data_IF_764743177283
#
_entry.id   IF_764743177283
#
_cell.length_a   1.000
_cell.length_b   1.000
_cell.length_c   1.000
_cell.angle_alpha   90.00
_cell.angle_beta   90.00
_cell.angle_gamma   90.00
#
_symmetry.space_group_name_H-M   'P 1'
#
loop_
_entity.id
_entity.type
_entity.pdbx_description
1 polymer ?
#
# COMPACT_ATOMS: atom_id res chain seq x y z
N UNK A 1 13.43 29.91 -54.58
CA UNK A 1 13.00 28.72 -53.48
C UNK A 1 12.85 28.80 -52.43
N UNK A 2 13.04 29.68 -51.67
CA UNK A 2 12.81 29.28 -49.92
C UNK A 2 11.94 28.20 -49.47
N UNK A 3 12.47 27.50 -48.79
CA UNK A 3 11.87 26.17 -48.04
C UNK A 3 11.84 27.09 -46.50
N UNK A 4 10.85 27.34 -46.25
CA UNK A 4 10.18 27.75 -44.77
C UNK A 4 10.27 26.43 -43.75
N UNK A 5 11.34 26.49 -42.88
CA UNK A 5 11.03 25.18 -41.63
C UNK A 5 10.48 25.60 -40.60
N UNK A 6 9.35 24.57 -40.38
CA UNK A 6 8.68 24.66 -38.75
C UNK A 6 9.16 24.07 -38.01
N UNK A 7 10.08 24.93 -37.22
CA UNK A 7 10.31 23.98 -35.86
C UNK A 7 8.84 23.99 -35.05
N UNK A 8 8.82 22.55 -34.44
CA UNK A 8 7.46 21.86 -33.69
C UNK A 8 8.28 22.06 -32.72
N UNK A 9 8.17 23.23 -31.66
CA UNK A 9 8.53 23.30 -30.39
C UNK A 9 7.44 22.17 -29.61
N UNK A 10 7.82 20.91 -29.54
CA UNK A 10 7.26 20.16 -28.57
C UNK A 10 7.28 20.56 -27.20
N UNK A 11 6.32 20.98 -26.48
CA UNK A 11 6.04 22.20 -24.84
C UNK A 11 6.19 20.68 -24.16
N UNK A 12 7.27 19.83 -23.51
CA UNK A 12 7.18 18.77 -22.49
C UNK A 12 6.17 19.63 -21.49
N UNK A 13 5.09 19.43 -21.23
CA UNK A 13 4.47 19.53 -19.73
C UNK A 13 5.21 18.69 -18.58
N UNK A 14 6.24 19.37 -18.13
CA UNK A 14 6.48 18.82 -16.75
C UNK A 14 5.32 18.78 -15.74
N UNK A 15 4.77 17.96 -15.74
CA UNK A 15 3.51 18.06 -14.45
C UNK A 15 4.58 17.97 -13.29
N UNK A 16 4.26 19.01 -12.66
CA UNK A 16 4.14 19.24 -11.08
C UNK A 16 3.25 18.17 -10.25
N UNK A 17 4.01 17.53 -9.76
CA UNK A 17 3.47 16.52 -8.87
C UNK A 17 3.62 14.82 -9.53
N UNK A 18 4.61 14.49 -8.88
CA UNK A 18 4.70 12.78 -9.53
C UNK A 18 3.89 11.55 -9.57
N UNK A 19 2.60 11.82 -9.03
CA UNK A 19 1.49 11.51 -9.23
C UNK A 19 0.96 10.58 -10.63
N UNK A 20 0.71 9.52 -10.97
CA UNK A 20 -0.03 9.04 -12.16
C UNK A 20 -1.49 9.26 -11.96
N UNK A 21 -2.21 9.90 -12.69
CA UNK A 21 -3.76 9.93 -12.99
C UNK A 21 -4.57 8.58 -12.51
N UNK A 22 -5.22 8.40 -11.20
CA UNK A 22 -5.90 7.33 -10.84
C UNK A 22 -5.13 6.37 -9.85
N UNK A 23 -3.73 6.66 -9.51
CA UNK A 23 -3.06 5.80 -8.54
C UNK A 23 -3.34 6.45 -7.38
N UNK A 24 -3.07 5.20 -6.55
CA UNK A 24 -3.28 6.04 -4.54
C UNK A 24 -1.92 6.15 -4.01
N UNK A 25 -0.78 5.14 -5.33
CA UNK A 25 0.71 5.49 -4.69
C UNK A 25 1.48 5.01 -6.33
N UNK A 26 2.52 5.16 -6.22
CA UNK A 26 3.80 4.94 -6.96
C UNK A 26 4.98 4.41 -6.28
N UNK A 27 4.80 3.35 -6.35
CA UNK A 27 6.23 2.09 -5.16
C UNK A 27 7.52 1.68 -6.39
N UNK A 28 8.16 2.29 -6.23
CA UNK A 28 9.39 1.52 -7.37
C UNK A 28 8.90 1.25 -8.91
N UNK A 29 8.33 2.82 -9.36
CA UNK A 29 8.03 3.07 -10.39
C UNK A 29 6.61 2.42 -10.96
N UNK A 30 6.25 1.07 -10.11
CA UNK A 30 4.61 0.91 -9.82
C UNK A 30 3.70 1.18 -9.17
N UNK A 31 2.53 1.58 -10.67
CA UNK A 31 1.39 2.34 -9.95
C UNK A 31 0.89 1.31 -8.86
N UNK A 32 -0.08 1.58 -7.60
CA UNK A 32 -1.09 1.23 -7.26
C UNK A 32 -2.60 1.83 -7.55
N UNK A 33 -3.43 1.55 -8.04
CA UNK A 33 -4.80 2.58 -8.58
C UNK A 33 -5.78 2.70 -6.97
N UNK A 34 -6.16 3.98 -7.25
CA UNK A 34 -7.01 3.55 -6.37
C UNK A 34 -8.25 2.87 -5.94
N UNK A 35 -8.40 2.48 -7.02
CA UNK A 35 -9.93 1.10 -7.52
C UNK A 35 -9.38 0.31 -6.82
N UNK A 36 -8.34 -0.65 -6.69
CA UNK A 36 -7.32 -1.49 -5.99
C UNK A 36 -7.83 -1.16 -4.25
N UNK A 37 -7.30 -0.28 -4.21
CA UNK A 37 -7.55 -0.06 -2.24
C UNK A 37 -8.67 0.77 -2.33
N UNK A 38 -9.96 0.87 -2.95
CA UNK A 38 -11.06 0.95 -2.61
C UNK A 38 -11.75 -0.08 -2.59
N UNK A 39 -11.58 -0.87 -3.70
CA UNK A 39 -11.80 -2.89 -3.55
C UNK A 39 -11.84 -3.14 -1.90
N UNK A 40 -10.32 -3.28 -1.60
CA UNK A 40 -9.77 -4.03 -0.91
C UNK A 40 -10.59 -3.41 0.47
N UNK A 41 -10.39 -2.37 1.11
CA UNK A 41 -11.11 -1.28 1.76
C UNK A 41 -12.38 -2.16 2.15
N UNK A 42 -13.47 -2.13 1.31
CA UNK A 42 -14.78 -2.28 1.40
C UNK A 42 -14.82 -4.12 1.19
N UNK A 43 -14.10 -4.83 0.66
CA UNK A 43 -14.08 -6.25 0.82
C UNK A 43 -13.89 -6.54 2.25
N UNK A 44 -12.51 -6.01 2.63
CA UNK A 44 -11.86 -6.69 3.88
C UNK A 44 -12.80 -5.43 5.27
N UNK A 45 -13.67 -4.79 4.82
CA UNK A 45 -13.71 -4.08 6.54
C UNK A 45 -15.10 -4.77 7.36
N UNK A 46 -15.79 -5.67 6.64
CA UNK A 46 -16.41 -6.41 7.04
C UNK A 46 -16.04 -7.51 7.92
N UNK A 47 -14.91 -8.24 7.25
CA UNK A 47 -13.98 -9.22 7.63
C UNK A 47 -12.67 -8.92 8.63
N UNK A 48 -12.09 -7.69 8.18
CA UNK A 48 -10.85 -7.54 9.41
C UNK A 48 -11.52 -6.08 10.13
N UNK A 49 -10.77 -6.30 11.69
CA UNK A 49 -10.67 -4.75 12.44
C UNK A 49 -10.01 -3.96 11.73
N UNK A 50 -9.86 -3.24 11.91
CA UNK A 50 -9.21 -1.73 11.71
C UNK A 50 -8.94 -1.21 10.26
N UNK A 51 -9.78 -1.56 9.38
CA UNK A 51 -9.64 -1.69 8.31
C UNK A 51 -10.01 -0.06 7.78
N UNK A 52 -8.77 0.64 7.36
CA UNK A 52 -8.72 2.04 6.66
C UNK A 52 -7.65 2.21 5.06
N UNK A 53 -8.63 2.82 4.07
CA UNK A 53 -7.84 3.04 2.91
C UNK A 53 -6.68 3.43 3.04
N UNK A 54 -5.67 4.14 4.24
CA UNK A 54 -4.55 4.03 4.43
C UNK A 54 -4.43 2.94 4.84
N UNK A 55 -4.48 1.99 5.72
CA UNK A 55 -3.76 1.07 5.74
C UNK A 55 -3.72 0.00 5.24
N UNK A 56 -4.69 -0.04 4.48
CA UNK A 56 -4.58 -0.84 2.88
C UNK A 56 -3.44 0.04 1.88
N UNK A 57 -3.57 0.70 1.83
CA UNK A 57 -2.70 1.50 0.85
C UNK A 57 -1.08 1.16 1.21
N UNK A 58 -0.90 1.64 2.34
CA UNK A 58 0.67 1.14 2.59
C UNK A 58 0.76 -0.80 2.93
N UNK A 59 0.02 -1.42 2.90
CA UNK A 59 -0.42 -3.04 2.87
C UNK A 59 0.60 -2.97 1.65
N UNK A 60 -0.45 -2.29 0.58
CA UNK A 60 -0.21 -2.64 -0.81
C UNK A 60 1.12 -2.17 -1.19
N UNK A 61 1.72 -0.90 -0.88
CA UNK A 61 3.16 -0.98 -0.77
C UNK A 61 3.95 -1.54 -0.12
N UNK A 62 4.31 -2.63 0.87
CA UNK A 62 5.05 -3.12 1.52
C UNK A 62 4.48 -4.16 0.79
N UNK A 63 4.08 -4.98 0.74
CA UNK A 63 4.08 -6.63 0.41
C UNK A 63 4.86 -7.01 -0.46
N UNK A 64 4.99 -6.32 -1.77
CA UNK A 64 6.56 -6.96 -2.55
C UNK A 64 7.57 -7.35 -1.83
N UNK A 65 7.76 -6.31 -1.11
CA UNK A 65 9.04 -6.32 -0.52
C UNK A 65 9.13 -7.53 0.64
N UNK A 66 7.69 -7.55 1.55
CA UNK A 66 7.24 -8.49 2.30
C UNK A 66 7.32 -9.72 1.87
N UNK A 67 6.99 -10.02 0.77
CA UNK A 67 7.20 -11.49 -0.20
C UNK A 67 8.17 -11.74 -0.83
N UNK A 68 9.23 -11.04 -1.02
CA UNK A 68 10.58 -11.78 -1.55
C UNK A 68 11.27 -11.99 0.21
N UNK A 69 11.10 -11.04 1.40
CA UNK A 69 11.74 -11.54 2.18
C UNK A 69 11.29 -12.49 3.06
N UNK A 70 9.87 -13.13 2.71
CA UNK A 70 8.86 -14.58 3.26
C UNK A 70 9.78 -15.80 2.17
N UNK A 71 9.99 -15.23 0.44
CA UNK A 71 10.51 -16.27 0.20
C UNK A 71 11.88 -16.42 0.42
N UNK A 72 12.19 -15.52 0.79
CA UNK A 72 14.06 -16.28 1.09
C UNK A 72 14.41 -16.51 1.93
N UNK A 73 13.86 -16.22 2.82
CA UNK A 73 12.94 -16.90 4.35
C UNK A 73 12.48 -18.63 4.44
N UNK A 74 12.13 -18.83 3.05
CA UNK A 74 11.32 -20.37 2.88
C UNK A 74 9.87 -20.16 3.58
N UNK A 75 9.75 -18.80 4.25
CA UNK A 75 8.10 -18.97 4.37
C UNK A 75 6.94 -18.53 3.75
N UNK A 76 7.57 -17.90 2.49
CA UNK A 76 6.15 -17.80 1.38
C UNK A 76 4.90 -17.87 1.40
N UNK A 77 3.82 -17.27 1.06
CA UNK A 77 2.07 -17.46 1.49
C UNK A 77 2.05 -18.01 -0.12
N UNK A 78 1.26 -18.81 -0.81
CA UNK A 78 0.83 -18.29 -2.27
C UNK A 78 -0.95 -17.68 -2.42
N UNK A 79 -1.10 -17.07 -3.41
CA UNK A 79 -2.40 -16.58 -3.64
C UNK A 79 -3.87 -16.94 -3.33
N UNK A 80 -3.04 -18.73 -3.58
CA UNK A 80 -4.46 -19.91 -3.02
C UNK A 80 -4.64 -19.79 -1.16
N UNK A 81 -3.58 -19.95 -1.02
CA UNK A 81 -3.30 -19.71 0.60
C UNK A 81 -4.11 -18.69 1.43
N UNK A 82 -3.43 -17.44 0.47
CA UNK A 82 -4.39 -15.86 1.29
C UNK A 82 -5.44 -16.22 0.88
N UNK A 83 -6.29 -16.60 -0.69
CA UNK A 83 -7.70 -16.42 -1.02
C UNK A 83 -8.50 -17.55 0.40
N UNK A 84 -7.85 -18.93 0.61
CA UNK A 84 -8.43 -19.99 1.51
C UNK A 84 -9.02 -19.34 3.00
N UNK A 85 -7.46 -18.04 3.48
CA UNK A 85 -7.93 -18.36 4.90
C UNK A 85 -8.65 -16.43 4.77
N UNK A 86 -8.92 -15.76 3.70
CA UNK A 86 -10.06 -14.85 3.59
C UNK A 86 -10.92 -15.03 3.50
N UNK A 87 -11.45 -16.47 2.54
CA UNK A 87 -12.99 -17.09 3.26
C UNK A 87 -13.44 -17.86 4.16
N UNK A 88 -12.31 -18.32 4.97
CA UNK A 88 -12.24 -18.83 6.47
C UNK A 88 -13.01 -17.60 7.32
N UNK A 89 -11.83 -16.41 6.86
CA UNK A 89 -11.92 -14.94 8.01
C UNK A 89 -13.82 -14.47 7.31
N UNK A 90 -14.41 -14.84 6.34
CA UNK A 90 -15.37 -14.03 6.09
C UNK A 90 -16.54 -15.16 6.59
N UNK A 91 -16.15 -16.84 6.50
CA UNK A 91 -17.06 -17.48 7.14
C UNK A 91 -17.28 -17.19 8.45
N UNK A 92 -16.46 -16.72 9.07
CA UNK A 92 -15.47 -16.53 10.50
C UNK A 92 -16.33 -15.05 11.23
N UNK A 93 -16.92 -14.29 10.36
CA UNK A 93 -17.34 -12.93 10.52
C UNK A 93 -18.93 -13.07 10.38
N UNK A 94 -19.38 -14.47 9.98
CA UNK A 94 -20.81 -14.87 9.34
C UNK A 94 -21.39 -14.02 8.00
N UNK A 95 -20.01 -14.05 7.21
CA UNK A 95 -20.05 -13.92 5.53
C UNK A 95 -20.28 -15.10 4.92
N UNK A 96 -20.07 -14.57 3.13
CA UNK A 96 -20.35 -15.66 2.29
C UNK A 96 -19.11 -16.65 2.28
N UNK A 97 -18.71 -17.83 2.32
CA UNK A 97 -17.99 -18.32 2.45
C UNK A 97 -17.22 -18.66 0.91
N UNK A 98 -18.34 -18.39 -0.48
CA UNK A 98 -18.22 -18.25 -1.56
C UNK A 98 -18.05 -16.94 -2.00
N UNK A 99 -17.44 -15.85 -1.31
CA UNK A 99 -17.25 -14.76 -1.40
C UNK A 99 -15.90 -14.58 -2.57
N UNK A 100 -15.84 -13.79 -3.54
CA UNK A 100 -14.99 -13.36 -4.32
C UNK A 100 -14.48 -12.58 -3.58
N UNK A 101 -12.63 -12.43 -3.75
CA UNK A 101 -12.41 -11.18 -3.13
C UNK A 101 -11.63 -10.90 -4.53
N UNK A 102 -11.34 -9.49 -4.65
CA UNK A 102 -10.22 -8.88 -5.52
C UNK A 102 -9.10 -9.06 -5.50
N UNK A 103 -7.84 -9.03 -6.49
CA UNK A 103 -6.81 -9.12 -6.21
C UNK A 103 -5.97 -8.84 -5.27
N UNK A 104 -5.94 -7.35 -5.33
CA UNK A 104 -5.72 -6.56 -4.01
C UNK A 104 -6.04 -7.01 -2.39
N UNK A 105 -7.88 -7.44 -2.39
CA UNK A 105 -8.01 -8.02 -0.88
C UNK A 105 -7.08 -9.58 -1.15
N UNK A 106 -7.21 -9.98 -1.73
CA UNK A 106 -5.84 -11.26 -1.12
C UNK A 106 -4.27 -11.07 -1.55
N UNK A 107 -3.91 -9.83 -1.81
CA UNK A 107 -2.35 -9.47 -1.76
C UNK A 107 -2.40 -9.12 -0.04
N UNK A 108 -3.43 -8.14 0.62
CA UNK A 108 -3.65 -7.76 2.05
C UNK A 108 -3.38 -8.72 2.42
N UNK A 109 -3.88 -10.40 2.57
CA UNK A 109 -4.39 -11.22 3.27
C UNK A 109 -2.43 -12.06 3.57
N UNK A 110 -2.13 -11.87 2.11
CA UNK A 110 -1.08 -12.72 1.77
C UNK A 110 -0.03 -11.62 2.47
N UNK A 111 0.26 -10.39 2.74
CA UNK A 111 1.22 -9.56 3.36
C UNK A 111 0.80 -10.20 4.97
N UNK A 112 -0.47 -10.06 5.54
CA UNK A 112 -0.71 -10.70 6.87
C UNK A 112 -0.11 -12.18 7.22
N UNK A 113 -0.14 -12.96 6.56
CA UNK A 113 -0.03 -14.34 6.50
C UNK A 113 1.31 -13.97 6.49
N UNK A 114 2.25 -13.69 5.88
CA UNK A 114 3.70 -13.77 5.35
C UNK A 114 4.45 -12.98 6.76
N UNK A 115 4.42 -11.82 7.05
CA UNK A 115 4.34 -11.30 8.24
C UNK A 115 3.65 -11.90 9.93
N UNK A 116 3.32 -12.50 9.73
CA UNK A 116 3.30 -14.02 10.88
C UNK A 116 4.06 -14.81 10.31
N UNK A 117 4.12 -15.48 9.62
CA UNK A 117 5.39 -16.69 9.06
C UNK A 117 6.77 -16.12 9.26
N UNK A 118 6.67 -14.88 9.26
CA UNK A 118 8.36 -14.42 9.10
C UNK A 118 8.58 -14.18 10.65
N UNK A 119 7.45 -13.71 11.74
CA UNK A 119 7.69 -13.89 13.27
C UNK A 119 8.04 -15.18 13.61
N UNK A 120 8.06 -16.45 12.85
CA UNK A 120 7.78 -17.79 13.59
C UNK A 120 8.83 -18.01 12.54
N UNK A 121 9.73 -17.31 12.05
CA UNK A 121 11.10 -18.22 10.98
C UNK A 121 12.46 -18.45 11.82
N UNK A 122 13.16 -19.35 11.68
CA UNK A 122 14.09 -19.76 12.43
C UNK A 122 15.24 -18.55 12.85
N UNK A 123 15.21 -17.54 11.82
CA UNK A 123 16.05 -16.72 12.10
C UNK A 123 15.02 -15.10 11.82
N UNK A 124 14.07 -14.91 13.29
CA UNK A 124 12.99 -13.62 12.35
C UNK A 124 13.93 -12.04 12.94
N UNK A 125 14.99 -12.50 13.64
CA UNK A 125 15.49 -11.28 14.12
C UNK A 125 16.40 -10.79 12.53
N UNK A 126 17.41 -11.33 12.38
CA UNK A 126 17.86 -10.90 10.97
C UNK A 126 17.06 -11.11 10.08
N UNK A 127 16.23 -11.70 9.94
CA UNK A 127 15.15 -10.97 8.50
C UNK A 127 13.76 -10.60 8.86
N UNK A 128 14.00 -9.58 9.78
CA UNK A 128 13.13 -8.54 9.85
C UNK A 128 14.23 -7.42 9.79
N UNK A 129 14.77 -7.60 10.56
CA UNK A 129 16.12 -6.50 10.23
C UNK A 129 16.36 -6.59 8.45
N UNK A 130 16.52 -7.21 7.78
CA UNK A 130 16.52 -7.62 6.39
C UNK A 130 15.56 -6.73 5.45
N UNK A 131 14.54 -6.97 6.26
CA UNK A 131 12.95 -6.49 5.69
C UNK A 131 12.78 -5.03 5.81
N UNK A 132 13.34 -4.04 7.50
CA UNK A 132 13.58 -2.95 7.69
C UNK A 132 14.51 -2.40 6.44
N UNK A 133 15.79 -2.80 6.58
CA UNK A 133 16.51 -1.98 5.35
C UNK A 133 15.64 -2.00 4.25
N UNK A 134 14.73 -3.10 3.67
CA UNK A 134 14.44 -3.12 2.02
C UNK A 134 13.49 -2.11 1.95
N UNK A 135 12.51 -2.06 3.07
CA UNK A 135 11.43 -1.36 3.39
C UNK A 135 11.76 0.26 2.83
N UNK A 136 13.41 0.52 3.87
CA UNK A 136 13.74 1.90 3.68
C UNK A 136 14.24 2.17 2.30
N UNK A 137 14.30 0.88 1.31
CA UNK A 137 15.34 1.42 0.34
C UNK A 137 14.02 1.84 -0.49
N UNK A 138 12.42 1.82 -0.29
CA UNK A 138 11.60 2.31 -1.58
C UNK A 138 11.39 3.81 -2.11
N UNK A 139 11.46 3.79 -3.17
CA UNK A 139 10.94 5.00 -3.98
C UNK A 139 9.57 5.16 -4.27
N UNK A 140 8.73 5.95 -3.39
CA UNK A 140 7.51 5.83 -2.83
C UNK A 140 7.10 6.85 -3.25
N UNK A 141 5.52 7.43 -3.65
CA UNK A 141 5.08 8.44 -4.16
C UNK A 141 4.17 8.30 -3.99
N UNK A 142 3.26 9.36 -2.70
CA UNK A 142 1.84 8.64 -2.52
C UNK A 142 0.71 10.09 -2.82
N UNK A 143 -0.06 9.77 -3.62
CA UNK A 143 -1.53 10.58 -3.19
C UNK A 143 -1.31 11.56 -1.97
N UNK A 144 -1.34 12.22 -2.23
CA UNK A 144 -1.88 13.08 -0.77
C UNK A 144 -3.53 13.21 -0.33
N UNK A 145 -4.61 12.62 -0.87
CA UNK A 145 -5.66 11.93 -0.02
C UNK A 145 -5.36 10.88 0.42
N UNK A 146 -5.06 10.36 0.67
CA UNK A 146 -4.48 8.63 1.18
C UNK A 146 -3.48 9.50 2.29
N UNK A 147 -2.77 10.26 2.42
CA UNK A 147 -1.90 10.59 3.74
C UNK A 147 0.00 10.71 3.15
N UNK A 148 0.55 10.74 4.14
CA UNK A 148 2.06 10.89 3.81
C UNK A 148 2.89 9.69 4.37
N UNK A 149 3.62 9.12 3.39
CA UNK A 149 4.25 7.83 3.88
C UNK A 149 5.65 8.40 4.86
N UNK A 150 6.03 7.60 5.68
CA UNK A 150 7.09 7.50 6.27
C UNK A 150 8.50 6.52 5.37
N UNK A 151 9.09 6.48 5.93
CA UNK A 151 10.59 5.71 5.54
C UNK A 151 10.05 4.29 5.20
N UNK A 152 9.36 3.48 5.75
CA UNK A 152 8.97 2.29 6.09
C UNK A 152 7.94 2.03 4.58
N UNK A 153 7.18 3.04 4.43
CA UNK A 153 6.12 2.92 3.52
C UNK A 153 4.52 3.22 4.52
N UNK A 154 4.85 2.97 5.43
CA UNK A 154 3.71 3.51 6.65
C UNK A 154 2.67 4.16 6.12
N UNK A 155 1.19 4.51 5.69
CA UNK A 155 1.08 5.82 5.28
C UNK A 155 -0.05 6.29 6.86
N UNK A 156 0.62 7.77 6.94
CA UNK A 156 -0.05 8.39 8.45
C UNK A 156 -1.02 8.85 7.68
N UNK A 157 -1.97 9.90 8.70
CA UNK A 157 -2.90 10.70 8.04
C UNK A 157 -1.98 11.97 8.19
N UNK A 158 -2.24 13.20 7.13
CA UNK A 158 -1.81 14.55 7.06
C UNK A 158 -2.15 15.30 7.66
N UNK A 159 -1.46 15.74 8.20
CA UNK A 159 -1.68 16.82 9.18
C UNK A 159 -1.43 18.62 8.12
N UNK A 160 -2.47 19.09 8.62
CA UNK A 160 -2.45 20.40 7.64
C UNK A 160 -2.46 21.12 8.80
N UNK A 161 -1.45 22.42 9.28
CA UNK A 161 -1.58 23.31 9.76
C UNK A 161 -2.96 24.47 10.27
N UNK A 162 -3.19 24.20 9.00
CA UNK A 162 -4.51 25.39 8.79
C UNK A 162 -5.40 25.00 8.84
N UNK A 163 -6.07 23.53 9.52
CA UNK A 163 -7.30 22.67 9.54
C UNK A 163 -6.85 23.12 11.43
N UNK A 164 -8.27 23.74 11.60
CA UNK A 164 -8.03 24.08 13.21
C UNK A 164 -9.64 22.89 13.44
N UNK A 165 -9.19 21.75 14.11
CA UNK A 165 -10.34 20.76 14.90
C UNK A 165 -11.54 21.58 15.19
N UNK A 166 -12.30 20.93 15.18
CA UNK A 166 -13.97 21.42 15.59
C UNK A 166 -14.20 21.96 16.87
N UNK A 167 -13.18 21.62 17.59
CA UNK A 167 -12.98 21.71 19.10
C UNK A 167 -11.48 23.08 19.36
N UNK A 168 -11.63 23.97 18.55
CA UNK A 168 -10.59 24.94 18.04
C UNK A 168 -9.03 24.46 19.03
N UNK A 169 -8.43 23.51 19.06
CA UNK A 169 -7.35 23.07 19.37
C UNK A 169 -6.38 23.13 18.15
N UNK A 170 -5.22 23.45 18.18
CA UNK A 170 -4.51 23.40 17.00
C UNK A 170 -3.50 22.45 17.57
N UNK A 171 -3.08 21.62 16.29
CA UNK A 171 -2.43 20.67 16.07
C UNK A 171 -1.02 20.74 17.30
N UNK A 172 -1.06 20.35 18.23
CA UNK A 172 0.50 20.47 18.81
C UNK A 172 1.69 19.89 18.08
N UNK A 173 2.72 20.95 17.71
CA UNK A 173 3.64 20.41 16.86
C UNK A 173 4.58 19.16 17.53
N UNK A 174 4.55 17.70 17.37
CA UNK A 174 5.21 17.05 18.38
C UNK A 174 6.68 17.11 18.52
N UNK A 175 7.83 16.95 19.30
CA UNK A 175 9.08 17.23 19.14
C UNK A 175 10.02 16.70 18.22
#
# INVERSE_FOLDING_TARGET
>A
VSVLGVLAVAGSLAACGGGRPGAAAVVDGRSIPVSDVDAATRELGPVLQGVTSSAILGTLVQEPTVATVAEDAGVGVSDEQARDALQQQAAAAGGDESQDFSPASVTVMRYVLEVQALQGAPDAEGTLTSLQEALGGLDLTVNPRFGTADELGTIGTTTYPWLVSADGTAPTEAP
#
